data_IF_185268137183
#
_entry.id   IF_185268137183
#
_cell.length_a   1.000
_cell.length_b   1.000
_cell.length_c   1.000
_cell.angle_alpha   90.00
_cell.angle_beta   90.00
_cell.angle_gamma   90.00
#
_symmetry.space_group_name_H-M   'P 1'
#
loop_
_entity.id
_entity.type
_entity.pdbx_description
1 polymer ?
2 non-polymer ?
3 non-polymer ?
4 non-polymer ?
5 non-polymer ?
6 water ?
#
# COMPACT_ATOMS: atom_id res chain seq x y z
N UNK A 6 -5.24 -12.58 -31.22
CA UNK A 6 -5.19 -13.29 -29.90
C UNK A 6 -5.30 -14.81 -30.02
N UNK A 7 -5.17 -15.46 -28.87
CA UNK A 7 -5.28 -16.89 -28.74
C UNK A 7 -6.43 -17.23 -27.81
N UNK A 8 -7.25 -16.22 -27.49
CA UNK A 8 -8.31 -16.35 -26.51
C UNK A 8 -9.47 -15.37 -26.74
N UNK A 9 -10.56 -15.62 -26.03
CA UNK A 9 -11.65 -14.68 -25.87
C UNK A 9 -11.91 -14.46 -24.39
N UNK A 10 -12.56 -13.34 -24.08
CA UNK A 10 -13.16 -13.14 -22.75
C UNK A 10 -14.31 -14.11 -22.47
N UNK A 11 -14.46 -14.54 -21.20
CA UNK A 11 -15.59 -15.41 -20.88
C UNK A 11 -16.94 -14.71 -21.15
N UNK A 12 -17.92 -15.49 -21.60
CA UNK A 12 -19.31 -15.01 -21.85
C UNK A 12 -19.95 -14.28 -20.67
N UNK A 13 -19.84 -14.78 -19.44
CA UNK A 13 -20.32 -14.02 -18.25
C UNK A 13 -19.71 -12.61 -18.07
N UNK A 14 -18.43 -12.43 -18.42
CA UNK A 14 -17.84 -11.10 -18.36
C UNK A 14 -18.44 -10.22 -19.46
N UNK A 15 -18.36 -10.71 -20.70
CA UNK A 15 -18.88 -10.01 -21.87
C UNK A 15 -20.34 -9.58 -21.68
N UNK A 16 -21.11 -10.41 -21.00
CA UNK A 16 -22.49 -10.08 -20.74
C UNK A 16 -22.74 -8.72 -20.06
N UNK A 17 -21.82 -8.35 -19.17
CA UNK A 17 -21.98 -7.18 -18.32
C UNK A 17 -21.03 -6.02 -18.64
N UNK A 18 -19.94 -6.26 -19.35
CA UNK A 18 -18.85 -5.28 -19.55
C UNK A 18 -18.36 -5.34 -20.98
N UNK A 19 -18.00 -4.17 -21.50
CA UNK A 19 -17.31 -4.05 -22.77
C UNK A 19 -15.87 -3.77 -22.45
N UNK A 20 -14.98 -4.70 -22.82
CA UNK A 20 -13.56 -4.58 -22.50
C UNK A 20 -12.78 -3.66 -23.41
N UNK A 21 -11.82 -2.95 -22.85
CA UNK A 21 -11.09 -1.96 -23.61
C UNK A 21 -9.56 -2.12 -23.37
N UNK A 22 -8.81 -1.01 -23.46
CA UNK A 22 -7.35 -0.94 -23.42
C UNK A 22 -6.70 -1.33 -22.09
N UNK A 23 -5.44 -1.74 -22.16
CA UNK A 23 -4.63 -2.07 -20.99
C UNK A 23 -4.29 -0.81 -20.20
N UNK A 24 -4.59 -0.82 -18.90
CA UNK A 24 -4.26 0.29 -18.00
C UNK A 24 -2.89 0.07 -17.30
N UNK A 25 -2.60 -1.18 -16.98
CA UNK A 25 -1.32 -1.51 -16.38
C UNK A 25 -1.17 -2.99 -16.16
N UNK A 26 -0.04 -3.38 -15.59
CA UNK A 26 0.24 -4.79 -15.32
C UNK A 26 1.28 -4.91 -14.21
N UNK A 27 1.38 -6.10 -13.63
CA UNK A 27 2.46 -6.38 -12.69
C UNK A 27 2.84 -7.84 -12.79
N UNK A 28 3.52 -8.32 -11.75
CA UNK A 28 3.97 -9.71 -11.66
C UNK A 28 2.80 -10.69 -11.49
N UNK A 29 1.67 -10.19 -10.99
CA UNK A 29 0.49 -11.01 -10.78
C UNK A 29 -0.63 -10.84 -11.87
N UNK A 30 -0.98 -9.60 -12.18
CA UNK A 30 -2.16 -9.32 -13.01
C UNK A 30 -2.02 -8.21 -14.04
N UNK A 31 -2.79 -8.34 -15.13
CA UNK A 31 -2.96 -7.29 -16.12
C UNK A 31 -4.31 -6.62 -15.94
N UNK A 32 -4.32 -5.29 -16.00
CA UNK A 32 -5.50 -4.51 -15.65
C UNK A 32 -6.04 -3.80 -16.90
N UNK A 33 -7.32 -4.02 -17.15
CA UNK A 33 -7.92 -3.52 -18.36
C UNK A 33 -9.00 -2.50 -18.03
N UNK A 34 -9.08 -1.46 -18.86
CA UNK A 34 -10.25 -0.58 -18.90
C UNK A 34 -11.44 -1.40 -19.38
N UNK A 35 -12.61 -1.16 -18.82
CA UNK A 35 -13.83 -1.69 -19.34
C UNK A 35 -14.99 -0.71 -19.10
N UNK A 36 -16.11 -0.97 -19.75
CA UNK A 36 -17.33 -0.21 -19.53
C UNK A 36 -18.41 -1.13 -19.07
N UNK A 37 -19.08 -0.73 -18.00
CA UNK A 37 -20.13 -1.53 -17.43
C UNK A 37 -21.37 -1.16 -18.22
N UNK A 38 -22.01 -2.16 -18.83
CA UNK A 38 -23.11 -1.92 -19.77
C UNK A 38 -24.33 -1.26 -19.09
N UNK A 39 -24.60 -1.72 -17.88
CA UNK A 39 -25.76 -1.29 -17.12
C UNK A 39 -25.73 0.23 -16.81
N UNK A 40 -24.57 0.74 -16.40
CA UNK A 40 -24.39 2.15 -16.06
C UNK A 40 -23.73 3.00 -17.16
N UNK A 41 -23.07 2.34 -18.14
CA UNK A 41 -22.27 2.99 -19.20
C UNK A 41 -21.05 3.75 -18.63
N UNK A 42 -20.60 3.33 -17.46
CA UNK A 42 -19.53 3.98 -16.75
C UNK A 42 -18.29 3.06 -16.71
N UNK A 43 -17.13 3.69 -16.58
CA UNK A 43 -15.81 3.07 -16.63
C UNK A 43 -15.45 2.34 -15.35
N UNK A 44 -14.83 1.17 -15.53
CA UNK A 44 -14.28 0.36 -14.43
C UNK A 44 -12.88 -0.11 -14.84
N UNK A 45 -12.14 -0.68 -13.89
CA UNK A 45 -10.88 -1.38 -14.18
C UNK A 45 -11.14 -2.87 -13.90
N UNK A 46 -10.62 -3.72 -14.77
CA UNK A 46 -10.72 -5.16 -14.53
C UNK A 46 -9.36 -5.80 -14.50
N UNK A 47 -8.99 -6.30 -13.32
CA UNK A 47 -7.77 -7.04 -13.12
C UNK A 47 -7.92 -8.53 -13.52
N UNK A 48 -7.04 -8.95 -14.41
CA UNK A 48 -7.02 -10.32 -14.88
C UNK A 48 -5.86 -11.06 -14.24
N UNK A 49 -6.19 -12.13 -13.54
CA UNK A 49 -5.22 -13.00 -12.88
C UNK A 49 -5.29 -14.39 -13.46
N UNK A 50 -4.18 -14.85 -14.01
CA UNK A 50 -4.08 -16.19 -14.62
C UNK A 50 -4.04 -17.30 -13.57
N UNK A 51 -4.66 -18.43 -13.89
CA UNK A 51 -4.71 -19.57 -12.96
C UNK A 51 -3.51 -20.53 -13.04
N UNK A 52 -2.70 -20.41 -14.10
CA UNK A 52 -1.42 -21.12 -14.26
C UNK A 52 -1.59 -22.57 -14.74
N UNK A 67 -6.85 -18.27 -1.87
CA UNK A 67 -5.74 -17.47 -2.43
C UNK A 67 -6.19 -16.10 -2.98
N UNK A 68 -6.73 -16.10 -4.19
CA UNK A 68 -7.46 -14.97 -4.74
C UNK A 68 -8.78 -14.90 -3.97
N UNK A 69 -9.29 -16.07 -3.56
CA UNK A 69 -10.39 -16.19 -2.62
C UNK A 69 -10.15 -15.28 -1.43
N UNK A 70 -8.98 -15.39 -0.81
CA UNK A 70 -8.64 -14.59 0.38
C UNK A 70 -8.48 -13.10 0.07
N UNK A 71 -7.90 -12.77 -1.09
CA UNK A 71 -7.85 -11.39 -1.53
C UNK A 71 -9.24 -10.80 -1.84
N UNK A 72 -10.10 -11.56 -2.50
CA UNK A 72 -11.49 -11.11 -2.75
C UNK A 72 -12.24 -10.90 -1.42
N UNK A 73 -12.07 -11.86 -0.50
CA UNK A 73 -12.69 -11.80 0.81
C UNK A 73 -12.26 -10.59 1.63
N UNK A 74 -10.97 -10.28 1.58
CA UNK A 74 -10.45 -9.15 2.32
C UNK A 74 -11.01 -7.85 1.72
N UNK A 75 -11.00 -7.76 0.39
CA UNK A 75 -11.45 -6.59 -0.30
C UNK A 75 -12.94 -6.29 -0.11
N UNK A 76 -13.80 -7.31 -0.16
CA UNK A 76 -15.24 -7.14 0.02
C UNK A 76 -15.63 -6.54 1.41
N UNK A 77 -14.87 -6.82 2.45
CA UNK A 77 -15.22 -6.39 3.81
C UNK A 77 -14.60 -5.05 4.25
N UNK A 78 -13.74 -4.48 3.40
CA UNK A 78 -13.04 -3.23 3.68
C UNK A 78 -13.82 -2.04 3.07
N UNK A 79 -14.01 -0.99 3.85
CA UNK A 79 -14.76 0.20 3.40
C UNK A 79 -14.08 1.47 3.96
N UNK A 80 -13.19 2.02 3.13
CA UNK A 80 -12.43 3.20 3.47
C UNK A 80 -12.21 3.97 2.19
N UNK A 81 -12.33 5.33 2.25
CA UNK A 81 -12.15 6.13 1.05
C UNK A 81 -10.76 6.06 0.42
N UNK A 82 -9.75 5.65 1.18
CA UNK A 82 -8.37 5.53 0.67
C UNK A 82 -7.94 4.07 0.41
N UNK A 83 -8.92 3.20 0.23
CA UNK A 83 -8.68 1.79 -0.16
C UNK A 83 -9.54 1.46 -1.38
N UNK A 84 -8.94 0.87 -2.41
CA UNK A 84 -9.70 0.47 -3.62
C UNK A 84 -10.95 -0.40 -3.28
N UNK A 85 -12.07 -0.14 -3.96
CA UNK A 85 -13.24 -0.99 -3.80
C UNK A 85 -13.42 -2.00 -4.96
N UNK A 86 -13.81 -3.20 -4.59
CA UNK A 86 -14.16 -4.25 -5.52
C UNK A 86 -15.64 -4.08 -5.90
N UNK A 87 -15.97 -4.24 -7.18
CA UNK A 87 -17.34 -4.09 -7.67
C UNK A 87 -17.96 -5.41 -8.14
N UNK A 88 -17.12 -6.34 -8.60
CA UNK A 88 -17.58 -7.59 -9.14
C UNK A 88 -16.44 -8.56 -9.25
N UNK A 89 -16.74 -9.82 -9.55
CA UNK A 89 -15.75 -10.90 -9.61
C UNK A 89 -16.21 -12.06 -10.51
N UNK A 90 -15.32 -12.49 -11.40
CA UNK A 90 -15.54 -13.69 -12.24
C UNK A 90 -14.45 -14.73 -11.99
N UNK A 91 -14.90 -15.96 -11.79
CA UNK A 91 -14.03 -17.10 -11.61
C UNK A 91 -14.20 -18.02 -12.81
N UNK A 92 -13.41 -17.75 -13.85
CA UNK A 92 -13.50 -18.38 -15.19
C UNK A 92 -12.15 -19.05 -15.46
N UNK A 93 -11.71 -19.16 -16.72
CA UNK A 93 -10.37 -19.76 -17.01
C UNK A 93 -9.27 -18.90 -16.40
N UNK A 94 -9.54 -17.61 -16.29
CA UNK A 94 -8.77 -16.71 -15.44
C UNK A 94 -9.70 -16.17 -14.36
N UNK A 95 -9.14 -15.43 -13.41
CA UNK A 95 -9.95 -14.66 -12.48
C UNK A 95 -10.06 -13.25 -13.00
N UNK A 96 -11.26 -12.67 -12.88
CA UNK A 96 -11.47 -11.26 -13.21
C UNK A 96 -11.96 -10.52 -11.98
N UNK A 97 -11.20 -9.49 -11.57
CA UNK A 97 -11.61 -8.65 -10.47
C UNK A 97 -11.96 -7.28 -11.00
N UNK A 98 -13.24 -6.93 -10.90
CA UNK A 98 -13.73 -5.62 -11.34
C UNK A 98 -13.57 -4.61 -10.17
N UNK A 99 -12.91 -3.50 -10.48
CA UNK A 99 -12.53 -2.47 -9.51
C UNK A 99 -12.97 -1.11 -9.98
N UNK A 100 -13.17 -0.20 -9.04
CA UNK A 100 -13.31 1.19 -9.45
C UNK A 100 -12.06 1.61 -10.20
N UNK A 101 -12.27 2.44 -11.19
CA UNK A 101 -11.19 2.95 -12.00
C UNK A 101 -10.51 4.18 -11.38
N UNK A 102 -9.20 4.14 -11.38
CA UNK A 102 -8.38 5.23 -10.87
C UNK A 102 -7.75 5.87 -12.10
N UNK A 103 -8.15 7.11 -12.35
CA UNK A 103 -7.81 7.79 -13.57
C UNK A 103 -6.50 8.57 -13.52
N UNK A 104 -5.82 8.60 -12.38
CA UNK A 104 -4.53 9.27 -12.31
C UNK A 104 -3.30 8.37 -12.30
N UNK A 105 -3.50 7.07 -12.49
CA UNK A 105 -2.39 6.09 -12.50
C UNK A 105 -1.67 5.88 -11.17
N UNK A 106 -0.47 5.32 -11.24
CA UNK A 106 0.35 4.98 -10.09
C UNK A 106 1.08 6.17 -9.49
N UNK A 107 1.26 6.16 -8.16
CA UNK A 107 2.22 7.05 -7.51
C UNK A 107 3.67 6.92 -8.07
N UNK A 108 4.06 5.72 -8.51
CA UNK A 108 5.39 5.45 -9.07
C UNK A 108 5.66 6.42 -10.24
N UNK A 109 4.67 6.62 -11.09
CA UNK A 109 4.83 7.48 -12.25
C UNK A 109 5.16 8.92 -11.87
N UNK A 110 4.87 9.30 -10.62
CA UNK A 110 5.13 10.67 -10.17
C UNK A 110 6.52 10.85 -9.53
N UNK A 111 7.24 9.74 -9.34
CA UNK A 111 8.52 9.76 -8.60
C UNK A 111 9.71 9.08 -9.34
N UNK A 112 9.47 8.53 -10.53
CA UNK A 112 10.56 7.97 -11.33
C UNK A 112 11.24 9.02 -12.18
N UNK A 113 12.32 8.67 -12.84
CA UNK A 113 13.28 9.66 -13.29
C UNK A 113 13.88 10.43 -12.14
N UNK A 114 14.15 9.72 -11.06
CA UNK A 114 14.61 10.39 -9.88
C UNK A 114 13.95 11.73 -9.75
N UNK A 115 12.70 11.83 -10.15
CA UNK A 115 12.00 13.11 -10.03
C UNK A 115 11.12 13.15 -8.78
N UNK A 116 10.56 14.32 -8.48
CA UNK A 116 9.88 14.46 -7.19
C UNK A 116 8.80 15.53 -6.97
N UNK A 117 7.90 15.11 -6.07
CA UNK A 117 6.78 15.85 -5.53
C UNK A 117 7.24 16.93 -4.57
N UNK A 118 6.47 18.01 -4.52
CA UNK A 118 6.65 19.04 -3.50
C UNK A 118 6.19 18.50 -2.14
N UNK A 119 6.87 18.93 -1.08
CA UNK A 119 6.59 18.46 0.28
C UNK A 119 5.08 18.52 0.66
N UNK A 120 4.36 19.49 0.11
CA UNK A 120 2.97 19.68 0.47
C UNK A 120 2.13 18.54 -0.03
N UNK A 121 2.44 18.05 -1.23
CA UNK A 121 1.70 16.94 -1.82
C UNK A 121 2.16 15.58 -1.31
N UNK A 122 3.43 15.46 -0.92
CA UNK A 122 3.91 14.27 -0.20
C UNK A 122 3.10 14.08 1.06
N UNK A 123 2.82 15.17 1.76
CA UNK A 123 2.09 15.16 3.00
C UNK A 123 0.64 14.75 2.81
N UNK A 124 -0.04 15.38 1.87
CA UNK A 124 -1.40 15.05 1.51
C UNK A 124 -1.57 13.57 1.09
N UNK A 125 -0.68 13.10 0.22
CA UNK A 125 -0.69 11.72 -0.22
C UNK A 125 -0.34 10.80 0.95
N UNK A 126 0.73 11.10 1.70
CA UNK A 126 1.10 10.27 2.83
C UNK A 126 0.05 10.17 3.93
N UNK A 127 -0.60 11.30 4.24
CA UNK A 127 -1.64 11.34 5.24
C UNK A 127 -2.72 10.31 4.90
N UNK A 128 -3.10 10.28 3.62
CA UNK A 128 -4.07 9.29 3.15
C UNK A 128 -3.59 7.84 3.27
N UNK A 129 -2.32 7.63 2.92
CA UNK A 129 -1.68 6.32 3.09
C UNK A 129 -1.76 5.86 4.56
N UNK A 130 -1.45 6.74 5.48
CA UNK A 130 -1.46 6.44 6.93
C UNK A 130 -2.82 6.03 7.40
N UNK A 131 -3.84 6.76 6.93
CA UNK A 131 -5.25 6.47 7.22
C UNK A 131 -5.71 5.12 6.65
N UNK A 132 -5.33 4.84 5.39
CA UNK A 132 -5.64 3.58 4.76
C UNK A 132 -5.04 2.44 5.58
N UNK A 133 -3.75 2.55 5.92
CA UNK A 133 -2.99 1.53 6.64
C UNK A 133 -3.47 1.39 8.11
N UNK A 134 -3.68 2.51 8.79
CA UNK A 134 -4.29 2.49 10.10
C UNK A 134 -5.59 1.70 10.09
N UNK A 135 -6.45 1.99 9.11
CA UNK A 135 -7.71 1.31 8.98
C UNK A 135 -7.51 -0.21 8.74
N UNK A 136 -6.55 -0.58 7.93
CA UNK A 136 -6.19 -2.00 7.76
C UNK A 136 -5.81 -2.70 9.07
N UNK A 137 -4.85 -2.14 9.79
CA UNK A 137 -4.36 -2.68 11.04
C UNK A 137 -5.45 -2.78 12.11
N UNK A 138 -6.34 -1.77 12.21
CA UNK A 138 -7.54 -1.82 13.07
C UNK A 138 -8.44 -3.00 12.71
N UNK A 139 -8.51 -3.31 11.42
CA UNK A 139 -9.36 -4.40 10.97
C UNK A 139 -8.62 -5.72 10.83
N UNK A 140 -7.37 -5.79 11.27
CA UNK A 140 -6.67 -7.06 11.35
C UNK A 140 -6.05 -7.52 10.05
N UNK A 141 -5.76 -6.56 9.17
CA UNK A 141 -5.24 -6.89 7.85
C UNK A 141 -3.86 -6.26 7.74
N UNK A 142 -2.91 -6.99 7.19
CA UNK A 142 -1.60 -6.38 6.81
C UNK A 142 -1.49 -6.43 5.30
N UNK A 143 -0.98 -5.38 4.69
CA UNK A 143 -0.96 -5.34 3.26
C UNK A 143 0.20 -6.16 2.70
N UNK A 144 1.36 -5.91 3.28
CA UNK A 144 2.66 -6.56 2.98
C UNK A 144 3.30 -6.23 1.61
N UNK A 145 2.68 -5.38 0.80
CA UNK A 145 3.27 -5.07 -0.51
C UNK A 145 3.08 -3.56 -0.81
N UNK A 146 3.26 -2.71 0.18
CA UNK A 146 3.05 -1.28 -0.02
C UNK A 146 4.23 -0.73 -0.78
N UNK A 147 3.92 -0.05 -1.88
CA UNK A 147 4.93 0.40 -2.89
C UNK A 147 4.24 1.42 -3.72
N UNK A 148 5.00 2.39 -4.29
CA UNK A 148 4.45 3.39 -5.21
C UNK A 148 3.56 2.82 -6.35
N UNK A 149 3.93 1.68 -6.93
CA UNK A 149 3.10 1.01 -7.97
C UNK A 149 1.70 0.51 -7.48
N UNK A 150 1.54 0.38 -6.16
CA UNK A 150 0.27 -0.05 -5.55
C UNK A 150 -0.45 1.10 -4.83
N UNK A 151 -0.11 2.34 -5.20
CA UNK A 151 -0.83 3.51 -4.67
C UNK A 151 -1.31 4.21 -5.91
N UNK A 152 -2.62 4.23 -6.11
CA UNK A 152 -3.22 4.84 -7.29
C UNK A 152 -3.81 6.21 -6.97
N UNK A 153 -3.71 7.12 -7.93
CA UNK A 153 -4.27 8.46 -7.84
C UNK A 153 -5.62 8.53 -8.55
N UNK A 154 -6.55 9.30 -7.98
CA UNK A 154 -7.91 9.54 -8.49
C UNK A 154 -8.04 10.31 -9.78
N UNK A 155 -7.16 11.29 -9.96
CA UNK A 155 -7.22 12.14 -11.13
C UNK A 155 -5.81 12.58 -11.46
N UNK A 156 -5.72 13.31 -12.56
CA UNK A 156 -4.47 13.83 -13.06
C UNK A 156 -4.12 15.14 -12.33
N UNK A 157 -5.06 15.63 -11.52
CA UNK A 157 -4.80 16.80 -10.68
C UNK A 157 -3.93 16.44 -9.47
N UNK A 158 -3.04 17.37 -9.12
CA UNK A 158 -2.04 17.12 -8.12
C UNK A 158 -2.66 16.86 -6.74
N UNK A 159 -3.67 17.66 -6.38
CA UNK A 159 -4.34 17.47 -5.12
C UNK A 159 -5.47 16.53 -5.42
N UNK A 160 -5.29 15.27 -5.04
CA UNK A 160 -6.32 14.28 -5.30
C UNK A 160 -6.31 13.23 -4.21
N UNK A 161 -7.38 12.44 -4.18
CA UNK A 161 -7.49 11.24 -3.37
C UNK A 161 -6.64 10.14 -3.93
N UNK A 162 -5.94 9.45 -3.05
CA UNK A 162 -5.21 8.25 -3.40
C UNK A 162 -5.92 7.01 -2.81
N UNK A 163 -5.74 5.88 -3.48
CA UNK A 163 -6.17 4.61 -2.93
C UNK A 163 -5.04 3.59 -2.97
N UNK A 164 -4.99 2.81 -1.89
CA UNK A 164 -4.18 1.66 -1.79
C UNK A 164 -4.85 0.49 -2.50
N UNK A 165 -4.01 -0.23 -3.26
CA UNK A 165 -4.49 -1.32 -4.09
C UNK A 165 -3.55 -2.49 -3.93
N UNK A 166 -3.88 -3.57 -4.63
CA UNK A 166 -3.07 -4.78 -4.78
C UNK A 166 -2.84 -5.54 -3.45
N UNK A 167 -3.86 -6.31 -3.08
CA UNK A 167 -3.93 -7.00 -1.84
C UNK A 167 -3.60 -8.48 -2.02
N UNK A 168 -2.91 -8.83 -3.12
CA UNK A 168 -2.43 -10.21 -3.38
C UNK A 168 -1.49 -10.80 -2.33
N UNK A 169 -0.77 -9.98 -1.57
CA UNK A 169 0.18 -10.48 -0.52
C UNK A 169 -0.32 -10.31 0.91
N UNK A 170 -1.56 -9.84 1.06
CA UNK A 170 -2.04 -9.40 2.37
C UNK A 170 -2.46 -10.58 3.23
N UNK A 171 -2.36 -10.40 4.54
CA UNK A 171 -2.68 -11.42 5.49
C UNK A 171 -3.67 -10.89 6.56
N UNK A 172 -4.56 -11.78 6.99
CA UNK A 172 -5.35 -11.63 8.21
C UNK A 172 -4.48 -11.89 9.47
N UNK A 173 -4.41 -10.88 10.32
CA UNK A 173 -3.60 -10.91 11.58
C UNK A 173 -4.12 -11.93 12.56
N UNK A 174 -3.22 -12.44 13.41
CA UNK A 174 -3.55 -13.64 14.22
C UNK A 174 -2.87 -14.01 15.52
N UNK A 175 -1.79 -14.79 15.42
CA UNK A 175 -1.07 -15.39 16.61
C UNK A 175 -1.86 -16.44 17.43
N UNK A 176 -3.07 -16.77 16.98
CA UNK A 176 -3.85 -17.73 17.73
C UNK A 176 -3.13 -19.07 17.89
N UNK A 177 -2.21 -19.40 16.98
CA UNK A 177 -1.43 -20.65 17.10
C UNK A 177 -0.46 -20.65 18.30
N UNK A 178 0.24 -19.53 18.45
CA UNK A 178 1.12 -19.27 19.56
C UNK A 178 0.31 -19.24 20.85
N UNK A 179 -0.82 -18.52 20.84
CA UNK A 179 -1.68 -18.41 22.02
C UNK A 179 -2.13 -19.77 22.48
N UNK A 180 -2.49 -20.65 21.54
CA UNK A 180 -2.82 -22.05 21.88
C UNK A 180 -1.65 -22.86 22.45
N UNK A 181 -0.44 -22.68 21.90
CA UNK A 181 0.79 -23.35 22.34
C UNK A 181 1.04 -22.99 23.78
N UNK A 182 0.82 -21.71 24.10
CA UNK A 182 1.08 -21.16 25.43
C UNK A 182 0.08 -21.66 26.48
N UNK A 183 -1.08 -22.14 26.04
CA UNK A 183 -2.01 -22.78 26.99
C UNK A 183 -1.64 -24.20 27.39
N UNK A 184 -0.45 -24.64 26.99
CA UNK A 184 0.25 -25.75 27.68
C UNK A 184 0.89 -25.32 29.00
N UNK A 185 1.55 -26.21 29.75
CA UNK A 185 2.23 -27.46 29.30
C UNK A 185 3.58 -27.07 28.65
N UNK A 186 4.35 -26.18 29.34
CA UNK A 186 5.60 -25.70 28.76
C UNK A 186 6.72 -26.70 28.98
N UNK A 187 6.45 -27.74 29.76
CA UNK A 187 7.39 -28.81 30.05
C UNK A 187 8.10 -29.27 28.77
N UNK A 188 7.35 -29.29 27.66
CA UNK A 188 7.78 -29.86 26.40
C UNK A 188 8.11 -28.79 25.37
N UNK A 189 7.84 -27.54 25.70
CA UNK A 189 7.93 -26.43 24.77
C UNK A 189 9.37 -25.94 24.41
N UNK A 190 9.68 -25.86 23.12
CA UNK A 190 11.02 -25.52 22.64
C UNK A 190 11.37 -24.08 23.02
N UNK A 191 12.65 -23.81 23.34
CA UNK A 191 13.01 -22.46 23.72
C UNK A 191 12.77 -21.40 22.70
N UNK A 192 12.93 -21.72 21.42
CA UNK A 192 12.72 -20.73 20.37
C UNK A 192 11.25 -20.29 20.26
N UNK A 193 10.31 -21.18 20.61
CA UNK A 193 8.91 -20.77 20.68
C UNK A 193 8.74 -19.72 21.79
N UNK A 194 9.38 -19.93 22.94
CA UNK A 194 9.29 -19.01 24.04
C UNK A 194 9.99 -17.66 23.73
N UNK A 195 11.15 -17.71 23.05
CA UNK A 195 11.82 -16.49 22.53
C UNK A 195 10.90 -15.75 21.59
N UNK A 196 10.19 -16.44 20.70
CA UNK A 196 9.35 -15.72 19.75
C UNK A 196 8.19 -14.94 20.38
N UNK A 197 7.87 -15.20 21.65
CA UNK A 197 6.77 -14.52 22.32
C UNK A 197 7.11 -13.01 22.44
N UNK A 198 8.39 -12.68 22.62
CA UNK A 198 8.85 -11.28 22.71
C UNK A 198 8.44 -10.39 21.55
N UNK A 199 8.46 -10.90 20.32
CA UNK A 199 8.00 -10.07 19.16
C UNK A 199 6.73 -10.51 18.48
N UNK A 200 6.10 -11.61 18.88
CA UNK A 200 4.82 -11.95 18.29
C UNK A 200 3.83 -10.78 18.23
N UNK A 201 3.03 -10.71 17.16
CA UNK A 201 2.02 -9.66 17.05
C UNK A 201 2.55 -8.29 16.65
N UNK A 202 3.72 -8.25 16.01
CA UNK A 202 4.26 -7.05 15.42
C UNK A 202 4.43 -7.18 13.90
N UNK A 203 3.75 -8.17 13.31
CA UNK A 203 3.73 -8.34 11.85
C UNK A 203 3.40 -7.04 11.09
N UNK A 204 2.39 -6.31 11.59
CA UNK A 204 1.89 -5.09 10.94
C UNK A 204 2.97 -4.02 10.73
N UNK A 205 4.02 -4.11 11.53
CA UNK A 205 5.12 -3.17 11.47
C UNK A 205 5.86 -3.19 10.12
N UNK A 206 5.73 -4.25 9.34
CA UNK A 206 6.36 -4.28 8.02
C UNK A 206 5.72 -3.25 7.08
N UNK A 207 4.42 -2.99 7.27
CA UNK A 207 3.72 -1.94 6.55
C UNK A 207 4.23 -0.54 6.88
N UNK A 208 4.56 -0.29 8.15
CA UNK A 208 5.12 0.99 8.57
C UNK A 208 6.52 1.22 8.03
N UNK A 209 7.31 0.14 7.94
CA UNK A 209 8.59 0.20 7.25
C UNK A 209 8.42 0.60 5.77
N UNK A 210 7.60 -0.14 5.05
CA UNK A 210 7.24 0.19 3.64
C UNK A 210 6.80 1.65 3.42
N UNK A 211 6.01 2.14 4.37
CA UNK A 211 5.53 3.53 4.37
C UNK A 211 6.67 4.51 4.49
N UNK A 212 7.56 4.27 5.46
CA UNK A 212 8.84 4.98 5.57
C UNK A 212 9.69 5.09 4.30
N UNK A 213 9.89 3.96 3.63
CA UNK A 213 10.57 3.92 2.34
C UNK A 213 9.80 4.75 1.28
N UNK A 214 8.49 4.56 1.18
CA UNK A 214 7.69 5.32 0.20
C UNK A 214 7.79 6.81 0.54
N UNK A 215 7.59 7.18 1.81
CA UNK A 215 7.79 8.56 2.23
C UNK A 215 9.20 9.12 1.88
N UNK A 216 10.27 8.38 2.19
CA UNK A 216 11.65 8.73 1.79
C UNK A 216 11.74 9.04 0.29
N UNK A 217 11.19 8.14 -0.52
CA UNK A 217 11.24 8.29 -1.96
C UNK A 217 10.47 9.52 -2.44
N UNK A 218 9.29 9.76 -1.87
CA UNK A 218 8.43 10.84 -2.33
C UNK A 218 9.09 12.21 -2.03
N UNK A 219 9.75 12.30 -0.87
CA UNK A 219 10.41 13.54 -0.42
C UNK A 219 11.72 13.84 -1.14
N UNK A 220 12.45 12.80 -1.52
CA UNK A 220 13.85 12.96 -1.96
C UNK A 220 14.09 12.65 -3.45
N UNK A 221 13.18 11.89 -4.04
CA UNK A 221 13.30 11.46 -5.42
C UNK A 221 14.14 10.20 -5.60
N UNK A 222 14.74 9.70 -4.52
CA UNK A 222 15.64 8.52 -4.62
C UNK A 222 15.38 7.50 -3.50
N UNK A 223 15.72 6.22 -3.75
CA UNK A 223 15.50 5.14 -2.75
C UNK A 223 16.56 5.18 -1.61
N UNK A 224 16.16 4.91 -0.36
CA UNK A 224 17.04 4.88 0.83
C UNK A 224 18.04 3.73 0.81
N UNK A 225 17.63 2.58 0.28
CA UNK A 225 18.46 1.41 0.18
C UNK A 225 18.52 1.07 -1.30
N UNK A 226 19.71 0.87 -1.83
CA UNK A 226 19.91 0.75 -3.28
C UNK A 226 21.30 0.17 -3.55
N UNK A 227 21.45 -0.53 -4.68
CA UNK A 227 22.75 -1.16 -4.98
C UNK A 227 23.69 -0.26 -5.79
N UNK A 228 23.14 0.77 -6.43
CA UNK A 228 23.91 1.78 -7.20
C UNK A 228 24.68 2.63 -6.18
N UNK A 229 26.02 2.71 -6.33
CA UNK A 229 26.87 3.35 -5.31
C UNK A 229 27.55 2.27 -4.41
N UNK A 230 27.27 2.39 -3.11
CA UNK A 230 27.49 1.39 -2.03
C UNK A 230 28.68 0.37 -2.07
N UNK A 231 28.46 -0.83 -2.60
CA UNK A 231 29.31 -2.03 -2.34
C UNK A 231 28.85 -2.86 -1.13
N UNK A 232 28.40 -2.19 -0.05
CA UNK A 232 27.65 -2.87 1.01
C UNK A 232 26.37 -3.44 0.35
N UNK A 233 26.14 -4.72 0.58
CA UNK A 233 24.94 -5.38 0.04
C UNK A 233 23.65 -4.74 0.55
N UNK A 234 22.65 -4.68 -0.33
CA UNK A 234 21.32 -4.20 -0.06
C UNK A 234 20.77 -4.80 1.22
N UNK A 235 20.98 -6.10 1.40
CA UNK A 235 20.53 -6.73 2.63
C UNK A 235 21.15 -6.08 3.87
N UNK A 236 22.47 -5.85 3.82
CA UNK A 236 23.28 -5.32 4.93
C UNK A 236 22.88 -3.90 5.25
N UNK A 237 22.54 -3.12 4.24
CA UNK A 237 22.02 -1.78 4.40
C UNK A 237 20.69 -1.78 5.12
N UNK A 238 19.78 -2.70 4.75
CA UNK A 238 18.44 -2.73 5.36
C UNK A 238 18.53 -3.19 6.80
N UNK A 239 19.22 -4.29 7.06
CA UNK A 239 19.29 -4.80 8.45
C UNK A 239 20.05 -3.84 9.41
N UNK A 240 20.99 -3.06 8.90
CA UNK A 240 21.66 -2.04 9.74
C UNK A 240 20.85 -0.75 9.80
N UNK A 241 19.89 -0.56 8.89
CA UNK A 241 19.10 0.68 8.81
C UNK A 241 19.87 1.91 8.37
N UNK A 242 21.00 1.69 7.72
CA UNK A 242 21.86 2.76 7.27
C UNK A 242 21.40 3.15 5.86
N UNK A 243 20.32 3.92 5.80
CA UNK A 243 19.84 4.48 4.54
C UNK A 243 20.87 5.45 3.95
N UNK A 244 20.80 5.63 2.63
CA UNK A 244 21.63 6.54 1.91
C UNK A 244 21.14 7.98 2.06
N UNK A 245 21.78 8.75 2.95
CA UNK A 245 21.41 10.16 3.13
C UNK A 245 22.27 11.10 2.27
N UNK A 246 21.65 11.78 1.31
CA UNK A 246 22.36 12.81 0.53
C UNK A 246 21.92 14.22 1.01
N UNK A 247 22.75 14.91 1.83
CA UNK A 247 22.42 16.24 2.37
C UNK A 247 21.88 17.26 1.33
N UNK A 248 22.51 17.31 0.16
CA UNK A 248 22.13 18.25 -0.91
C UNK A 248 20.65 18.12 -1.30
N UNK A 249 20.16 16.89 -1.27
CA UNK A 249 18.80 16.58 -1.71
C UNK A 249 17.79 16.88 -0.58
N UNK A 250 18.18 16.53 0.65
CA UNK A 250 17.35 16.75 1.83
C UNK A 250 17.32 18.20 2.35
N UNK A 251 18.30 19.04 1.98
CA UNK A 251 18.24 20.48 2.33
C UNK A 251 16.90 21.17 1.96
N UNK A 252 16.31 20.76 0.84
CA UNK A 252 15.03 21.30 0.37
C UNK A 252 13.80 20.78 1.13
N UNK A 253 14.01 19.84 2.04
CA UNK A 253 12.93 19.20 2.79
C UNK A 253 12.97 19.63 4.27
N UNK A 254 11.79 19.88 4.86
CA UNK A 254 11.72 20.26 6.28
C UNK A 254 12.35 19.23 7.21
N UNK A 255 12.75 19.70 8.38
CA UNK A 255 13.27 18.87 9.44
C UNK A 255 12.23 17.90 9.98
N UNK A 256 10.99 18.37 10.09
CA UNK A 256 9.81 17.58 10.50
C UNK A 256 9.55 16.35 9.62
N UNK A 257 9.62 16.52 8.30
CA UNK A 257 9.41 15.43 7.39
C UNK A 257 10.47 14.36 7.57
N UNK A 258 11.73 14.78 7.65
CA UNK A 258 12.83 13.85 7.82
C UNK A 258 12.75 13.12 9.16
N UNK A 259 12.41 13.85 10.23
CA UNK A 259 12.24 13.22 11.54
C UNK A 259 11.24 12.06 11.48
N UNK A 260 10.12 12.23 10.78
CA UNK A 260 9.14 11.15 10.64
C UNK A 260 9.67 9.90 9.86
N UNK A 261 10.32 10.13 8.71
CA UNK A 261 11.06 9.11 7.97
C UNK A 261 11.95 8.30 8.91
N UNK A 262 12.75 8.99 9.70
CA UNK A 262 13.66 8.37 10.67
C UNK A 262 12.95 7.45 11.67
N UNK A 263 11.76 7.82 12.12
CA UNK A 263 10.96 7.06 13.07
C UNK A 263 10.25 5.83 12.45
N UNK A 264 10.08 5.86 11.13
CA UNK A 264 9.49 4.74 10.43
C UNK A 264 10.53 3.74 9.94
N UNK A 265 11.75 4.23 9.72
CA UNK A 265 12.86 3.39 9.24
C UNK A 265 13.74 2.93 10.41
N UNK A 266 13.10 2.59 11.52
CA UNK A 266 13.75 2.01 12.72
C UNK A 266 13.81 0.47 12.54
N UNK A 267 14.96 -0.15 12.75
CA UNK A 267 15.12 -1.57 12.44
C UNK A 267 14.38 -2.52 13.41
N UNK A 268 14.32 -2.12 14.68
CA UNK A 268 13.54 -2.79 15.72
C UNK A 268 12.05 -2.57 15.48
N UNK A 269 11.33 -3.63 15.10
CA UNK A 269 9.89 -3.48 14.77
C UNK A 269 9.01 -3.13 15.93
N UNK A 270 9.46 -3.40 17.16
CA UNK A 270 8.77 -2.97 18.39
C UNK A 270 8.98 -1.50 18.73
N UNK A 271 10.13 -0.93 18.31
CA UNK A 271 10.35 0.51 18.54
C UNK A 271 9.86 1.38 17.36
N UNK A 272 9.65 0.76 16.20
CA UNK A 272 9.20 1.47 14.97
C UNK A 272 7.87 2.19 15.17
N UNK A 273 7.72 3.38 14.62
CA UNK A 273 6.44 4.11 14.70
C UNK A 273 5.29 3.27 14.12
N UNK A 274 4.15 3.31 14.80
CA UNK A 274 2.91 2.72 14.32
C UNK A 274 2.18 3.81 13.47
N UNK A 275 1.14 3.45 12.74
CA UNK A 275 0.40 4.46 12.00
C UNK A 275 -0.20 5.50 12.93
N UNK A 276 -0.65 5.10 14.12
CA UNK A 276 -1.07 6.08 15.14
C UNK A 276 0.01 7.09 15.54
N UNK A 277 1.22 6.60 15.79
CA UNK A 277 2.27 7.52 16.22
C UNK A 277 2.63 8.43 15.06
N UNK A 278 2.63 7.92 13.83
CA UNK A 278 2.89 8.76 12.67
C UNK A 278 1.82 9.84 12.46
N UNK A 279 0.55 9.51 12.73
CA UNK A 279 -0.54 10.47 12.54
C UNK A 279 -0.47 11.58 13.58
N UNK A 280 0.21 11.27 14.69
CA UNK A 280 0.40 12.26 15.78
C UNK A 280 1.73 13.00 15.63
N UNK A 281 2.52 12.67 14.61
CA UNK A 281 3.80 13.34 14.40
C UNK A 281 3.58 14.84 14.01
N UNK A 282 4.43 15.78 14.53
CA UNK A 282 4.29 17.18 14.16
C UNK A 282 4.09 17.44 12.66
N UNK A 283 4.69 16.64 11.77
CA UNK A 283 4.55 16.82 10.32
C UNK A 283 3.12 16.76 9.79
N UNK A 284 2.31 15.95 10.47
CA UNK A 284 0.93 15.74 10.05
C UNK A 284 -0.08 16.65 10.72
N UNK A 285 0.37 17.47 11.68
CA UNK A 285 -0.50 18.46 12.32
C UNK A 285 -0.56 19.69 11.43
N UNK A 286 -1.35 19.56 10.37
CA UNK A 286 -1.36 20.52 9.30
C UNK A 286 -2.81 20.63 8.91
N UNK A 287 -3.46 21.68 9.41
CA UNK A 287 -4.89 21.90 9.16
C UNK A 287 -5.24 22.23 7.70
N UNK A 288 -4.34 22.93 7.02
CA UNK A 288 -4.44 23.20 5.58
C UNK A 288 -4.51 21.91 4.77
N UNK A 289 -3.56 21.02 5.02
CA UNK A 289 -3.54 19.69 4.35
C UNK A 289 -4.82 18.90 4.67
N UNK A 290 -5.23 18.89 5.93
CA UNK A 290 -6.39 18.09 6.35
C UNK A 290 -7.69 18.62 5.75
N UNK A 291 -7.80 19.94 5.70
CA UNK A 291 -8.94 20.61 5.08
C UNK A 291 -9.02 20.30 3.59
N UNK A 292 -7.87 20.25 2.91
CA UNK A 292 -7.81 19.88 1.51
C UNK A 292 -8.26 18.42 1.30
N UNK A 293 -7.91 17.54 2.23
CA UNK A 293 -8.34 16.16 2.17
C UNK A 293 -9.87 16.02 2.29
N UNK A 294 -10.44 16.62 3.36
CA UNK A 294 -11.90 16.63 3.58
C UNK A 294 -12.64 17.28 2.42
N UNK A 295 -12.04 18.33 1.85
CA UNK A 295 -12.59 18.95 0.64
C UNK A 295 -12.70 17.95 -0.53
N UNK A 296 -11.61 17.22 -0.78
CA UNK A 296 -11.60 16.20 -1.82
C UNK A 296 -12.59 15.04 -1.56
N UNK A 297 -12.76 14.67 -0.30
CA UNK A 297 -13.73 13.63 0.09
C UNK A 297 -15.17 14.00 -0.23
N UNK A 298 -15.56 15.22 0.14
CA UNK A 298 -16.92 15.69 -0.06
C UNK A 298 -17.29 15.82 -1.54
N UNK A 299 -16.33 16.26 -2.36
CA UNK A 299 -16.48 16.29 -3.82
C UNK A 299 -16.90 14.94 -4.37
N UNK A 300 -16.32 13.89 -3.80
CA UNK A 300 -16.42 12.54 -4.33
C UNK A 300 -17.81 12.05 -4.11
N UNK A 301 -18.34 12.41 -2.96
CA UNK A 301 -19.41 11.69 -2.33
C UNK A 301 -20.77 12.27 -2.70
N UNK A 302 -21.04 12.41 -3.99
CA UNK A 302 -22.20 13.13 -4.47
C UNK A 302 -23.09 12.24 -5.35
#
# INVERSE_FOLDING_TARGET
GPLGSHMSVYPKALRDEYIMSKTLGSGACGEVKLAFERKTCKKVAIKIISKRKFAIGSAREADPALNVETEIEILKKLNHPCIIKIKNFFDAEDYYIVLELMEGGELFDKVVGNKRLKEATCKLYFYQMLLAVQYLHENGIIHRDLKPENVLLSSQEEDCLIKITDFGHSKILGETSLMRTLCGTPTYLAPEVLVSVGTAGYNRAVDCWSLGVILFICLSGYPPFSEHRTQVSLKDQITSGKYNFIPEVWAEVSEKALDLVKKLLVVDPKARFTTEEALRHPWLQDEDMKRKFQDLLSEENESTALPQVLAQPSTSRKRPREGEAEGAE
#
